data_IF_817916865651
#
_entry.id   IF_817916865651
#
_cell.length_a   1.000
_cell.length_b   1.000
_cell.length_c   1.000
_cell.angle_alpha   90.00
_cell.angle_beta   90.00
_cell.angle_gamma   90.00
#
_symmetry.space_group_name_H-M   'P 1'
#
loop_
_entity.id
_entity.type
_entity.pdbx_description
1 polymer ?
#
# COMPACT_ATOMS: atom_id res chain seq x y z
N UNK A 1 -19.33 -0.91 13.00
CA UNK A 1 -17.61 -1.69 11.78
C UNK A 1 -16.14 -2.53 12.89
N UNK A 2 -16.16 -3.54 13.26
CA UNK A 2 -15.41 -4.14 13.50
C UNK A 2 -14.35 -5.04 11.97
N UNK A 3 -12.81 -4.93 11.46
CA UNK A 3 -12.52 -5.20 10.90
C UNK A 3 -11.97 -6.60 11.29
N UNK A 4 -12.49 -7.60 10.77
CA UNK A 4 -11.56 -8.92 11.13
C UNK A 4 -9.99 -9.36 10.63
N UNK A 5 -8.95 -9.23 11.99
CA UNK A 5 -7.86 -9.11 11.83
C UNK A 5 -7.19 -10.56 10.79
N UNK A 6 -7.89 -11.71 10.75
CA UNK A 6 -7.35 -12.54 9.75
C UNK A 6 -7.63 -12.22 8.33
N UNK A 7 -8.70 -11.13 7.72
CA UNK A 7 -8.42 -10.58 6.09
C UNK A 7 -7.33 -9.66 6.20
N UNK A 8 -6.65 -8.90 6.93
CA UNK A 8 -5.03 -7.80 7.17
C UNK A 8 -4.02 -9.21 7.28
N UNK A 9 -4.41 -10.24 8.05
CA UNK A 9 -2.86 -11.04 7.65
C UNK A 9 -2.46 -11.67 6.32
N UNK A 10 -3.87 -11.96 5.76
CA UNK A 10 -3.90 -12.66 4.54
C UNK A 10 -3.60 -11.94 3.42
N UNK A 11 -3.92 -10.58 3.49
CA UNK A 11 -3.27 -9.61 2.35
C UNK A 11 -2.22 -9.08 2.77
N UNK A 12 -1.76 -9.30 3.85
CA UNK A 12 -0.20 -8.49 4.09
C UNK A 12 0.85 -9.77 3.61
N UNK A 13 0.36 -11.25 3.91
CA UNK A 13 1.27 -12.22 3.40
C UNK A 13 0.83 -12.11 1.61
N UNK A 14 -0.12 -12.31 1.33
CA UNK A 14 -0.28 -12.52 -0.30
C UNK A 14 1.09 -10.84 -0.69
N UNK A 15 0.51 -9.69 -0.46
CA UNK A 15 1.66 -8.72 -0.58
C UNK A 15 3.16 -8.62 -0.62
N UNK A 16 3.58 -9.64 0.50
CA UNK A 16 4.93 -10.25 1.03
C UNK A 16 5.61 -11.06 -0.56
N UNK A 17 4.44 -12.14 -0.22
CA UNK A 17 4.72 -13.24 -1.65
C UNK A 17 4.95 -12.41 -2.97
N UNK A 18 3.94 -11.53 -3.23
CA UNK A 18 4.55 -11.28 -4.45
C UNK A 18 5.69 -10.17 -4.49
N UNK A 19 5.69 -9.44 -3.61
CA UNK A 19 7.43 -8.47 -3.71
C UNK A 19 8.42 -9.73 -3.51
N UNK A 20 8.31 -10.40 -2.73
CA UNK A 20 9.67 -11.55 -2.47
C UNK A 20 9.96 -12.12 -4.27
N UNK A 21 8.99 -12.92 -4.90
CA UNK A 21 8.58 -13.11 -6.28
C UNK A 21 9.41 -12.35 -7.52
N UNK A 22 9.24 -10.72 -7.34
CA UNK A 22 9.70 -9.76 -7.71
C UNK A 22 11.04 -9.66 -7.41
N UNK A 23 11.39 -9.51 -6.12
CA UNK A 23 13.03 -9.33 -6.24
C UNK A 23 13.90 -10.68 -6.35
N UNK A 24 13.13 -11.93 -6.11
CA UNK A 24 14.03 -12.68 -6.41
C UNK A 24 14.14 -12.70 -8.56
N UNK A 25 13.31 -12.30 -9.04
CA UNK A 25 13.26 -12.44 -10.60
C UNK A 25 14.68 -10.90 -10.63
N UNK A 26 14.48 -10.08 -9.91
CA UNK A 26 15.89 -9.04 -10.21
C UNK A 26 16.81 -9.65 -9.77
N UNK A 27 17.58 -10.42 -8.84
CA UNK A 27 18.64 -11.09 -8.40
C UNK A 27 19.15 -11.74 -9.00
N UNK A 28 18.63 -12.33 -10.16
CA UNK A 28 18.93 -13.89 -11.21
C UNK A 28 19.61 -12.99 -12.03
N UNK A 29 20.23 -11.83 -12.19
CA UNK A 29 21.19 -11.52 -12.82
C UNK A 29 22.99 -11.77 -13.22
N UNK A 30 23.04 -12.86 -13.83
CA UNK A 30 24.46 -12.80 -13.39
C UNK A 30 25.35 -11.88 -14.22
N UNK A 31 26.23 -11.25 -12.92
CA UNK A 31 26.75 -9.84 -13.37
C UNK A 31 28.40 -11.21 -13.90
N UNK A 32 28.42 -11.01 -15.23
CA UNK A 32 29.87 -11.38 -15.35
C UNK A 32 30.41 -9.77 -16.01
N UNK A 33 31.23 -9.91 -15.85
CA UNK A 33 32.71 -9.40 -16.08
C UNK A 33 33.20 -9.01 -14.89
N UNK A 34 34.44 -9.37 -14.48
CA UNK A 34 35.69 -9.29 -13.84
C UNK A 34 36.57 -8.43 -14.69
N UNK A 35 36.94 -7.05 -13.80
CA UNK A 35 38.11 -6.61 -13.97
C UNK A 35 38.27 -5.26 -14.98
N UNK A 36 38.52 -4.10 -13.82
CA UNK A 36 38.42 -2.61 -14.80
C UNK A 36 37.61 -1.83 -14.40
N UNK A 37 37.18 -1.25 -13.31
CA UNK A 37 35.71 0.05 -12.91
C UNK A 37 36.30 1.25 -13.66
N UNK A 38 36.25 1.17 -14.99
CA UNK A 38 35.87 2.37 -16.20
C UNK A 38 34.56 2.65 -16.05
N UNK A 39 33.77 3.53 -15.06
CA UNK A 39 32.61 3.65 -15.20
C UNK A 39 32.36 4.79 -16.88
N UNK A 40 32.00 3.69 -18.05
CA UNK A 40 32.32 4.43 -19.10
C UNK A 40 31.02 5.11 -19.20
N UNK A 41 30.84 6.48 -19.10
CA UNK A 41 29.65 7.12 -19.02
C UNK A 41 28.31 6.47 -20.08
N UNK A 42 28.47 6.71 -21.02
CA UNK A 42 27.97 5.98 -21.98
C UNK A 42 27.12 4.52 -21.62
N UNK A 43 27.57 3.68 -20.49
CA UNK A 43 26.90 2.44 -20.02
C UNK A 43 26.00 2.72 -18.92
N UNK A 44 26.17 3.74 -18.46
CA UNK A 44 25.28 4.52 -17.29
C UNK A 44 24.17 4.76 -17.97
N UNK A 45 24.75 6.00 -19.08
CA UNK A 45 23.36 6.22 -20.06
C UNK A 45 22.14 5.98 -20.68
N UNK A 46 22.92 4.69 -21.26
CA UNK A 46 21.73 3.87 -21.85
C UNK A 46 21.27 2.65 -20.57
N UNK A 47 21.57 2.53 -19.63
CA UNK A 47 21.27 1.84 -18.31
C UNK A 47 20.06 2.60 -17.89
N UNK A 48 20.16 4.15 -17.83
CA UNK A 48 19.20 4.95 -17.27
C UNK A 48 17.94 4.93 -18.30
N UNK A 49 18.60 5.23 -19.46
CA UNK A 49 17.45 5.49 -20.85
C UNK A 49 16.30 4.11 -20.40
N UNK A 50 17.16 3.11 -20.75
CA UNK A 50 15.85 1.76 -20.71
C UNK A 50 15.15 1.55 -19.42
N UNK A 51 15.88 2.00 -18.55
CA UNK A 51 15.26 1.51 -17.09
C UNK A 51 14.67 2.71 -16.80
N UNK A 52 14.82 3.47 -16.53
CA UNK A 52 13.88 4.84 -16.44
C UNK A 52 12.07 5.14 -16.90
N UNK A 53 11.47 4.17 -17.38
CA UNK A 53 10.43 3.99 -18.00
C UNK A 53 10.03 2.85 -16.94
N UNK A 54 10.28 1.91 -15.99
CA UNK A 54 9.84 1.12 -15.71
C UNK A 54 9.71 1.71 -14.10
N UNK A 55 10.46 2.48 -13.96
CA UNK A 55 10.20 3.10 -12.52
C UNK A 55 9.34 4.22 -12.63
N UNK A 56 9.53 4.94 -13.58
CA UNK A 56 8.02 5.68 -13.87
C UNK A 56 6.80 5.02 -13.89
N UNK A 57 6.61 3.80 -14.84
CA UNK A 57 5.70 3.04 -15.07
C UNK A 57 5.04 2.52 -13.61
N UNK A 58 6.13 1.57 -12.56
CA UNK A 58 6.00 1.44 -11.38
C UNK A 58 5.23 2.39 -10.33
N UNK A 59 6.09 3.83 -10.48
CA UNK A 59 5.59 4.60 -9.35
C UNK A 59 3.53 4.75 -9.48
N UNK A 60 3.91 5.20 -11.09
CA UNK A 60 2.38 5.53 -11.61
C UNK A 60 1.31 4.49 -11.06
N UNK A 61 1.56 3.29 -11.14
CA UNK A 61 1.05 2.34 -11.16
C UNK A 61 0.51 2.23 -9.74
N UNK A 62 1.52 2.53 -8.78
CA UNK A 62 1.53 2.85 -7.30
C UNK A 62 0.64 3.51 -6.91
N UNK A 63 0.46 5.05 -7.44
CA UNK A 63 -0.53 5.95 -6.62
C UNK A 63 -1.87 5.84 -7.45
N UNK A 64 -1.70 4.96 -8.62
CA UNK A 64 -3.49 4.79 -8.73
C UNK A 64 -3.45 3.63 -7.93
N UNK A 65 -3.02 2.58 -7.48
CA UNK A 65 -3.38 1.45 -6.18
C UNK A 65 -4.38 2.34 -5.21
N UNK A 66 -3.16 3.52 -4.32
CA UNK A 66 -3.35 4.02 -3.77
C UNK A 66 -4.60 5.07 -3.82
N UNK A 67 -4.88 5.61 -4.63
CA UNK A 67 -5.93 6.57 -5.59
C UNK A 67 -7.56 5.55 -5.23
N UNK A 68 -6.97 4.13 -5.52
CA UNK A 68 -8.40 3.31 -5.97
C UNK A 68 -8.75 2.77 -4.52
N UNK A 69 -7.86 3.05 -3.78
CA UNK A 69 -7.95 1.98 -2.74
C UNK A 69 -8.33 2.81 -1.32
N UNK A 70 -7.92 4.37 -1.51
CA UNK A 70 -8.34 5.44 -0.51
C UNK A 70 -9.81 6.04 -0.86
N UNK A 71 -9.90 5.24 -1.64
CA UNK A 71 -12.16 5.29 -2.12
C UNK A 71 -12.82 4.70 -0.86
N UNK A 72 -12.32 4.67 0.20
CA UNK A 72 -13.30 3.61 1.18
C UNK A 72 -14.22 4.52 1.83
N UNK A 73 -15.34 3.98 1.92
CA UNK A 73 -16.45 5.00 2.33
C UNK A 73 -16.16 5.58 4.06
N UNK A 74 -15.95 6.71 4.07
CA UNK A 74 -15.57 7.39 5.50
C UNK A 74 -16.81 6.77 6.23
N UNK A 75 -17.10 5.82 7.16
CA UNK A 75 -17.59 5.66 8.12
C UNK A 75 -17.93 6.57 9.08
N UNK A 76 -18.51 7.58 9.38
CA UNK A 76 -18.98 8.58 10.31
C UNK A 76 -19.72 7.77 11.77
N UNK A 77 -19.46 7.71 12.40
CA UNK A 77 -19.78 7.10 13.96
C UNK A 77 -20.18 8.55 14.77
N UNK A 78 -21.46 8.04 14.83
CA UNK A 78 -22.94 9.05 16.27
C UNK A 78 -22.99 8.46 17.35
N UNK A 79 -22.34 8.70 18.15
CA UNK A 79 -23.11 8.41 19.35
C UNK A 79 -24.25 9.28 20.17
N UNK A 80 -25.09 9.12 20.66
CA UNK A 80 -26.49 10.04 21.25
C UNK A 80 -26.28 9.04 22.46
N UNK A 81 -25.96 10.01 23.26
CA UNK A 81 -26.25 9.81 24.89
C UNK A 81 -27.62 10.72 25.30
N UNK A 82 -28.85 9.96 26.04
CA UNK A 82 -29.62 10.73 26.52
C UNK A 82 -29.67 10.48 28.19
N UNK A 83 -29.43 11.42 28.56
CA UNK A 83 -29.39 11.60 30.05
C UNK A 83 -31.15 11.94 30.63
N UNK A 84 -31.19 11.13 32.05
CA UNK A 84 -32.51 11.72 32.52
C UNK A 84 -31.79 13.43 33.17
N UNK A 85 -33.29 13.57 34.04
CA UNK A 85 -32.64 15.00 34.87
C UNK A 85 -32.54 14.94 36.20
N UNK A 86 -31.65 13.82 36.65
CA UNK A 86 -31.14 13.39 37.54
C UNK A 86 -29.71 13.01 37.16
N UNK A 87 -29.59 13.23 35.70
CA UNK A 87 -28.01 12.39 35.46
C UNK A 87 -27.83 11.34 34.83
N UNK A 88 -28.97 10.47 34.90
CA UNK A 88 -28.40 9.10 34.95
C UNK A 88 -28.90 8.90 32.83
N UNK A 89 -28.06 7.71 32.75
CA UNK A 89 -27.99 7.62 31.58
C UNK A 89 -29.32 6.81 31.34
N UNK A 90 -30.11 7.06 30.33
CA UNK A 90 -31.26 6.74 30.16
C UNK A 90 -31.60 6.00 29.08
N UNK A 91 -31.06 6.33 27.86
CA UNK A 91 -30.66 5.52 26.58
C UNK A 91 -29.11 5.85 25.28
N UNK A 92 -28.54 4.75 25.23
CA UNK A 92 -27.30 5.51 23.99
C UNK A 92 -27.39 4.64 23.17
N UNK A 93 -27.89 5.57 21.91
CA UNK A 93 -28.32 5.18 20.41
C UNK A 93 -26.63 5.46 19.46
N UNK A 94 -26.14 4.56 18.97
CA UNK A 94 -25.06 4.60 18.06
C UNK A 94 -25.87 4.28 16.64
N UNK A 95 -25.56 5.45 16.02
CA UNK A 95 -25.67 5.32 14.51
C UNK A 95 -24.59 5.43 13.48
N UNK A 96 -24.48 4.22 12.54
CA UNK A 96 -23.04 4.38 11.98
C UNK A 96 -23.74 4.83 10.65
N UNK A 97 -23.17 5.83 10.25
CA UNK A 97 -23.38 6.84 8.96
C UNK A 97 -22.82 6.16 7.64
N UNK A 98 -22.89 5.85 7.00
CA UNK A 98 -21.76 5.33 5.69
C UNK A 98 -22.07 7.15 4.77
N UNK A 99 -21.01 7.57 4.41
CA UNK A 99 -20.70 8.97 3.52
C UNK A 99 -19.21 8.27 2.84
#
# INVERSE_FOLDING_TARGET
MKIPIHSIRKNISALAAVVLIFVSMVISNPVFAQETVEINGQDVGSWFENNWIWVVGGVLLLILIIALASRGSRSRKTTTIVKDTAGNVKSVTTTEENV
#
